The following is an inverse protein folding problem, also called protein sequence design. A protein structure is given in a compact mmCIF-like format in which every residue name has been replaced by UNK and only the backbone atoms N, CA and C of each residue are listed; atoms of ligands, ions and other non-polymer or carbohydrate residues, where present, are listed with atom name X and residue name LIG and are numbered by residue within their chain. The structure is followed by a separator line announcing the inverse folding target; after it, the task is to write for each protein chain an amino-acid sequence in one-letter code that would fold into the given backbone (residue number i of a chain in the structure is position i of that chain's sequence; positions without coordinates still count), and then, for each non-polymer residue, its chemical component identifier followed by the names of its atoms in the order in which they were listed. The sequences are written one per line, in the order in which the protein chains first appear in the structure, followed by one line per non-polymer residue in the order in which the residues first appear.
data_IF_733096217651
#
_entry.id   IF_733096217651
#
_cell.length_a   1.000
_cell.length_b   1.000
_cell.length_c   1.000
_cell.angle_alpha   90.00
_cell.angle_beta   90.00
_cell.angle_gamma   90.00
#
_symmetry.space_group_name_H-M   'P 1'
#
loop_
_entity.id
_entity.type
_entity.pdbx_description
1 polymer ?
#
# COMPACT_ATOMS: atom_id res chain seq x y z
N UNK A 1 1.89 -16.41 -38.19
CA UNK A 1 2.89 -15.39 -37.56
C UNK A 1 2.17 -13.72 -37.36
N UNK A 2 0.94 -13.03 -37.53
CA UNK A 2 -0.19 -11.93 -37.15
C UNK A 2 -0.38 -12.31 -36.32
N UNK A 3 -0.29 -13.51 -35.49
CA UNK A 3 -1.59 -13.70 -34.00
C UNK A 3 -0.34 -13.06 -32.83
N UNK A 4 0.68 -13.53 -32.79
CA UNK A 4 1.84 -12.89 -31.74
C UNK A 4 1.98 -11.55 -31.66
N UNK A 5 1.65 -10.90 -32.73
CA UNK A 5 1.84 -9.20 -32.63
C UNK A 5 0.81 -8.65 -32.26
N UNK A 6 -0.38 -9.36 -31.98
CA UNK A 6 -1.46 -9.12 -32.06
C UNK A 6 -1.45 -9.34 -30.09
N UNK A 7 -1.21 -10.30 -29.29
CA UNK A 7 -0.89 -10.17 -28.21
C UNK A 7 -0.06 -9.68 -27.72
N UNK A 8 1.15 -9.63 -28.42
CA UNK A 8 2.03 -8.40 -27.85
C UNK A 8 1.35 -7.11 -27.82
N UNK A 9 0.78 -6.63 -28.73
CA UNK A 9 0.07 -5.31 -28.52
C UNK A 9 -0.93 -5.41 -27.21
N UNK A 10 -1.72 -6.63 -27.25
CA UNK A 10 -2.94 -6.30 -26.21
C UNK A 10 -2.17 -6.03 -24.51
N UNK A 11 -0.89 -7.43 -24.52
CA UNK A 11 0.28 -6.84 -23.74
C UNK A 11 0.44 -5.38 -22.92
N UNK A 12 1.06 -5.00 -24.02
CA UNK A 12 1.52 -3.48 -23.28
C UNK A 12 0.57 -2.79 -22.89
N UNK A 13 -1.02 -3.25 -23.51
CA UNK A 13 -2.05 -2.12 -23.55
C UNK A 13 -2.12 -2.35 -21.84
N UNK A 14 -2.37 -3.67 -21.75
CA UNK A 14 -2.65 -3.89 -20.18
C UNK A 14 -1.53 -3.73 -19.16
N UNK A 15 -0.55 -3.68 -19.34
CA UNK A 15 0.74 -3.28 -18.89
C UNK A 15 0.80 -1.44 -18.36
N UNK A 16 0.59 -1.35 -19.29
CA UNK A 16 -0.38 0.80 -19.46
C UNK A 16 -1.06 0.72 -18.83
N UNK A 17 -2.40 -0.30 -18.64
CA UNK A 17 -3.46 -0.06 -18.09
C UNK A 17 -3.59 -0.45 -16.34
N UNK A 18 -2.73 -0.93 -16.55
CA UNK A 18 -2.21 -1.71 -14.84
C UNK A 18 -1.28 -0.57 -13.49
N UNK A 19 -0.60 0.08 -14.51
CA UNK A 19 0.69 1.28 -14.12
C UNK A 19 -0.36 2.16 -14.06
N UNK A 20 -1.32 2.69 -15.00
CA UNK A 20 -2.56 3.78 -14.56
C UNK A 20 -3.72 3.85 -13.82
N UNK A 21 -3.59 2.46 -13.45
CA UNK A 21 -4.55 1.93 -11.93
C UNK A 21 -3.49 1.77 -10.76
N UNK A 22 -3.02 1.35 -11.00
CA UNK A 22 -1.47 1.41 -9.50
C UNK A 22 -1.27 2.94 -9.32
N UNK A 23 -1.39 3.63 -10.47
CA UNK A 23 -0.79 5.12 -9.75
C UNK A 23 -2.23 5.67 -8.96
N UNK A 24 -3.23 5.43 -9.69
CA UNK A 24 -4.92 5.75 -8.87
C UNK A 24 -5.04 4.91 -7.66
N UNK A 25 -5.11 3.99 -7.79
CA UNK A 25 -5.07 3.12 -6.26
C UNK A 25 -4.03 3.92 -4.94
N UNK A 26 -2.89 3.91 -5.41
CA UNK A 26 -2.11 4.78 -4.06
C UNK A 26 -2.84 6.12 -3.93
N UNK A 27 -3.73 6.82 -5.00
CA UNK A 27 -3.88 8.43 -4.52
C UNK A 27 -4.89 7.85 -3.59
N UNK A 28 -5.93 7.40 -4.12
CA UNK A 28 -7.27 7.06 -3.38
C UNK A 28 -7.06 6.51 -1.89
N UNK A 29 -5.71 5.27 -1.80
CA UNK A 29 -5.37 4.81 -0.47
C UNK A 29 -4.52 6.19 0.26
N UNK A 30 -3.96 6.92 -0.29
CA UNK A 30 -3.25 8.26 0.42
C UNK A 30 -4.87 8.75 1.19
N UNK A 31 -5.68 9.07 0.61
CA UNK A 31 -6.62 10.26 0.73
C UNK A 31 -7.69 10.07 1.85
N UNK A 32 -7.88 8.35 1.61
CA UNK A 32 -9.21 7.99 2.24
C UNK A 32 -9.20 7.40 3.65
N UNK A 33 -7.35 6.21 3.81
CA UNK A 33 -6.84 5.42 4.49
C UNK A 33 -5.06 5.46 4.28
N UNK A 34 -4.82 7.24 5.18
CA UNK A 34 -3.84 7.33 5.51
C UNK A 34 -2.65 6.91 6.18
N UNK A 35 -3.35 5.42 6.91
CA UNK A 35 -2.67 5.14 7.82
C UNK A 35 -2.37 3.25 7.29
N UNK A 36 -2.43 3.21 5.82
CA UNK A 36 -2.91 1.91 5.29
C UNK A 36 -1.19 1.35 5.09
N UNK A 37 -0.04 1.84 5.26
CA UNK A 37 1.25 2.33 5.22
C UNK A 37 1.46 1.68 6.56
N UNK A 38 1.06 2.09 7.71
CA UNK A 38 1.10 1.54 9.13
C UNK A 38 1.27 0.15 9.71
N UNK A 39 2.53 -0.08 10.29
CA UNK A 39 2.59 -1.79 11.04
C UNK A 39 1.83 -2.27 11.85
N UNK A 40 1.16 -2.92 12.29
CA UNK A 40 -0.10 -3.01 13.65
C UNK A 40 0.85 -2.28 14.75
N UNK A 41 2.03 -2.48 14.57
CA UNK A 41 2.67 -1.83 15.72
C UNK A 41 2.66 -0.50 15.74
N UNK A 42 2.83 0.05 14.81
CA UNK A 42 2.90 1.45 14.63
C UNK A 42 1.31 2.48 14.93
N UNK A 43 0.56 1.50 14.68
CA UNK A 43 -0.95 1.69 14.78
C UNK A 43 -1.59 1.89 15.83
N UNK A 44 -1.14 0.80 16.40
CA UNK A 44 -1.47 1.05 18.23
C UNK A 44 -0.72 1.89 18.77
N UNK A 45 0.95 2.10 18.67
CA UNK A 45 1.27 3.34 19.25
C UNK A 45 1.02 4.99 18.89
N UNK A 46 0.58 5.06 17.39
CA UNK A 46 -0.35 6.08 16.81
C UNK A 46 -1.65 6.31 17.88
N UNK A 47 -2.17 5.48 17.88
CA UNK A 47 -2.99 5.34 19.12
C UNK A 47 -2.88 5.80 20.39
N UNK A 48 -2.10 5.24 21.19
CA UNK A 48 -1.50 5.71 22.52
C UNK A 48 -1.15 7.11 22.33
N UNK A 49 -0.77 7.64 21.87
CA UNK A 49 -0.12 9.03 21.59
C UNK A 49 -1.38 10.01 21.61
N UNK A 50 -2.75 9.66 20.50
CA UNK A 50 -3.94 10.07 20.86
C UNK A 50 -4.48 10.87 22.31
N UNK A 51 -4.15 9.94 23.57
CA UNK A 51 -4.50 10.04 24.51
C UNK A 51 -3.43 10.55 25.34
N UNK A 52 -2.20 11.08 24.89
CA UNK A 52 -1.05 10.91 25.50
C UNK A 52 -0.24 10.28 25.96
N UNK A 53 -0.20 8.59 25.86
CA UNK A 53 0.27 7.89 26.28
C UNK A 53 1.22 7.30 25.26
N UNK A 54 2.23 6.47 25.84
CA UNK A 54 3.41 5.85 24.96
C UNK A 54 3.09 4.10 25.00
N UNK A 55 3.67 3.51 24.18
CA UNK A 55 3.38 1.57 23.88
C UNK A 55 4.23 1.23 25.44
N UNK A 56 4.18 0.47 25.93
CA UNK A 56 4.90 -0.10 27.21
C UNK A 56 5.72 -0.94 26.54
N UNK A 57 6.92 -0.96 27.38
CA UNK A 57 8.80 -1.65 26.70
C UNK A 57 8.28 -3.01 26.99
N UNK A 58 7.90 -4.25 25.54
CA UNK A 58 7.77 -5.26 25.71
C UNK A 58 8.91 -6.18 26.29
N UNK A 59 8.85 -6.97 27.21
CA UNK A 59 9.02 -7.80 28.24
C UNK A 59 10.41 -8.49 27.01
N UNK A 60 11.78 -8.03 27.30
CA UNK A 60 13.24 -8.82 26.63
C UNK A 60 13.84 -9.42 28.06
N UNK A 61 13.44 -10.78 27.54
CA UNK A 61 14.45 -11.48 28.88
C UNK A 61 16.20 -11.33 28.00
N UNK A 62 16.52 -11.66 29.54
CA UNK A 62 18.11 -11.21 29.16
C UNK A 62 18.74 -12.99 28.75
#
# INVERSE_FOLDING_TARGET
MTDDNTHAKQDYENAILFIKSQREHKRLLERYNPTFDLTAQDRIKATARRVGLDMPVTYKPE
#
